data_IF_400969313228
#
_entry.id   IF_400969313228
#
_cell.length_a   1.000
_cell.length_b   1.000
_cell.length_c   1.000
_cell.angle_alpha   90.00
_cell.angle_beta   90.00
_cell.angle_gamma   90.00
#
_symmetry.space_group_name_H-M   'P 1'
#
loop_
_entity.id
_entity.type
_entity.pdbx_description
1 polymer ?
#
# COMPACT_ATOMS: atom_id res chain seq x y z
N UNK A 1 -16.33 3.68 23.78
CA UNK A 1 -15.99 3.54 23.00
C UNK A 1 -15.93 3.11 21.91
N UNK A 2 -15.21 3.41 21.78
CA UNK A 2 -14.67 2.78 21.15
C UNK A 2 -15.08 3.19 19.47
N UNK A 3 -15.24 3.30 19.35
CA UNK A 3 -15.58 3.05 17.85
C UNK A 3 -14.72 3.92 16.83
N UNK A 4 -14.17 4.51 17.38
CA UNK A 4 -13.00 5.52 16.95
C UNK A 4 -11.56 4.39 16.72
N UNK A 5 -11.49 3.52 16.99
CA UNK A 5 -10.23 2.60 16.99
C UNK A 5 -10.68 1.58 15.46
N UNK A 6 -11.40 2.44 14.97
CA UNK A 6 -11.33 1.74 13.04
C UNK A 6 -10.81 2.67 12.18
N UNK A 7 -9.97 2.30 11.93
CA UNK A 7 -9.44 3.75 10.97
C UNK A 7 -9.59 3.38 9.29
N UNK A 8 -10.09 4.50 8.85
CA UNK A 8 -9.99 4.57 7.29
C UNK A 8 -9.10 3.50 6.34
N UNK A 9 -9.44 2.75 5.74
CA UNK A 9 -8.38 2.13 4.87
C UNK A 9 -8.11 2.38 3.99
N UNK A 10 -6.72 3.19 3.23
CA UNK A 10 -6.53 3.72 2.08
C UNK A 10 -5.43 2.27 1.58
N UNK A 11 -5.62 2.28 0.07
CA UNK A 11 -5.22 0.94 -0.67
C UNK A 11 -4.15 2.54 -1.52
N UNK A 12 -2.78 1.70 -1.59
CA UNK A 12 -2.18 2.37 -2.40
C UNK A 12 -1.39 1.10 -3.68
N UNK A 13 -1.63 1.36 -4.86
CA UNK A 13 -0.90 0.37 -5.88
C UNK A 13 -0.16 1.02 -6.51
N UNK A 14 1.24 -0.21 -5.96
CA UNK A 14 2.07 0.10 -7.29
C UNK A 14 3.51 0.79 -5.70
N UNK A 15 3.86 0.05 -4.36
CA UNK A 15 4.02 1.02 -3.69
C UNK A 15 5.94 0.61 -3.81
N UNK A 16 6.19 0.05 -4.59
CA UNK A 16 7.92 -0.19 -5.19
C UNK A 16 7.96 0.52 -5.86
N UNK A 17 7.40 1.66 -6.47
CA UNK A 17 7.75 2.41 -7.08
C UNK A 17 8.40 4.08 -6.59
N UNK A 18 8.63 4.65 -6.94
CA UNK A 18 8.99 6.40 -6.24
C UNK A 18 7.90 6.85 -5.71
N UNK A 19 6.86 7.01 -6.35
CA UNK A 19 5.30 7.95 -5.84
C UNK A 19 5.27 7.00 -5.16
N UNK A 20 4.53 5.71 -5.21
CA UNK A 20 3.82 5.09 -4.32
C UNK A 20 4.75 4.28 -3.13
N UNK A 21 5.90 4.18 -3.02
CA UNK A 21 6.42 4.31 -2.04
C UNK A 21 6.46 5.70 -0.96
N UNK A 22 6.65 7.03 -1.68
CA UNK A 22 6.61 7.90 -0.62
C UNK A 22 5.00 8.03 -0.50
N UNK A 23 3.83 8.06 -0.94
CA UNK A 23 2.51 8.65 -0.80
C UNK A 23 2.27 7.05 0.60
N UNK A 24 2.84 6.00 0.45
CA UNK A 24 2.83 5.18 1.39
C UNK A 24 3.60 5.38 2.86
N UNK A 25 4.52 6.23 2.48
CA UNK A 25 5.05 6.90 3.60
C UNK A 25 4.20 8.19 4.70
N UNK A 26 3.73 8.88 3.88
CA UNK A 26 3.14 10.15 4.26
C UNK A 26 1.54 9.56 4.85
N UNK A 27 1.22 8.57 4.19
CA UNK A 27 0.36 8.27 4.96
C UNK A 27 0.23 7.43 6.24
N UNK A 28 1.41 6.69 6.44
CA UNK A 28 1.58 5.73 7.61
C UNK A 28 1.86 6.96 8.66
N UNK A 29 3.16 8.03 8.26
CA UNK A 29 3.69 9.07 9.07
C UNK A 29 2.11 9.99 9.73
N UNK A 30 0.89 10.25 9.31
CA UNK A 30 -0.39 10.47 9.65
C UNK A 30 -0.49 9.82 10.69
N UNK A 31 -0.68 8.48 10.44
CA UNK A 31 -1.45 7.88 11.66
C UNK A 31 -2.94 7.60 11.44
N UNK A 32 -3.58 8.24 11.06
CA UNK A 32 -5.12 8.36 10.81
C UNK A 32 -5.67 7.54 9.35
N UNK A 33 -4.95 6.57 9.07
CA UNK A 33 -5.24 5.96 8.43
C UNK A 33 -4.68 4.07 8.63
N UNK A 34 -5.55 3.05 8.45
CA UNK A 34 -4.83 1.97 7.73
C UNK A 34 -4.13 2.17 6.72
N UNK A 35 -3.24 1.17 5.90
CA UNK A 35 -2.32 1.39 4.39
C UNK A 35 -1.93 0.27 4.14
N UNK A 36 -2.73 -0.25 3.29
CA UNK A 36 -2.74 -1.33 2.33
C UNK A 36 -1.64 -0.83 1.12
N UNK A 37 -0.76 -1.31 0.59
CA UNK A 37 0.08 -1.45 -0.35
C UNK A 37 -0.03 -2.64 -1.50
N UNK A 38 0.03 -2.40 -2.12
CA UNK A 38 -0.11 -3.14 -3.29
C UNK A 38 1.67 -3.35 -4.40
N UNK A 39 1.67 -4.68 -4.51
CA UNK A 39 3.13 -4.81 -5.05
C UNK A 39 2.80 -5.76 -6.39
N UNK A 40 3.70 -5.91 -7.58
CA UNK A 40 3.19 -7.00 -8.55
C UNK A 40 4.43 -7.60 -8.28
N UNK A 41 4.47 -8.94 -7.70
CA UNK A 41 5.02 -10.23 -7.47
C UNK A 41 5.89 -9.58 -6.10
N UNK A 42 5.33 -10.18 -5.10
CA UNK A 42 5.52 -10.44 -3.71
C UNK A 42 6.93 -11.18 -3.31
N UNK A 43 7.85 -10.72 -3.17
CA UNK A 43 9.23 -10.86 -2.65
C UNK A 43 10.16 -9.82 -2.09
N UNK A 44 10.93 -10.65 -1.26
CA UNK A 44 11.85 -10.07 -0.46
C UNK A 44 12.68 -8.81 -1.12
N UNK A 45 12.94 -8.70 -2.62
CA UNK A 45 13.81 -7.87 -2.73
C UNK A 45 12.74 -7.16 -3.16
N UNK A 46 11.57 -6.97 -3.37
CA UNK A 46 10.90 -5.88 -3.52
C UNK A 46 10.21 -4.96 -1.75
N UNK A 47 10.30 -5.69 -1.03
CA UNK A 47 9.78 -5.79 -0.23
C UNK A 47 10.99 -4.50 1.03
N UNK A 48 11.89 -5.49 0.70
CA UNK A 48 13.14 -4.92 1.79
C UNK A 48 13.41 -3.36 1.63
N UNK A 49 13.33 -3.07 0.00
CA UNK A 49 13.56 -1.57 -0.20
C UNK A 49 12.17 -0.56 0.67
N UNK A 50 11.05 -0.94 0.79
CA UNK A 50 9.95 -0.71 1.26
C UNK A 50 10.26 -0.41 2.90
N UNK A 51 10.65 -1.37 3.45
CA UNK A 51 11.01 -1.62 4.82
C UNK A 51 11.57 -0.73 5.24
N UNK A 52 12.92 -0.57 4.47
CA UNK A 52 13.99 0.70 4.73
C UNK A 52 13.81 2.46 4.56
N UNK A 53 12.89 2.09 3.51
CA UNK A 53 12.56 3.37 3.46
C UNK A 53 11.21 4.11 4.28
N UNK A 54 10.25 3.31 4.78
CA UNK A 54 9.60 3.69 5.74
C UNK A 54 9.86 3.80 7.07
N UNK A 55 11.02 2.87 7.40
CA UNK A 55 10.98 2.57 9.18
C UNK A 55 11.02 1.72 9.43
N UNK A 56 11.18 0.72 10.36
CA UNK A 56 10.74 -0.48 11.16
C UNK A 56 9.20 -0.38 11.66
N UNK A 57 9.27 0.88 12.90
CA UNK A 57 7.91 1.08 12.97
C UNK A 57 6.63 1.12 12.47
N UNK A 58 7.16 2.05 11.21
CA UNK A 58 5.75 2.11 10.46
C UNK A 58 5.63 1.14 9.61
N UNK A 59 6.80 0.24 9.12
CA UNK A 59 6.37 -0.79 8.07
C UNK A 59 5.51 -2.27 8.93
N UNK A 60 5.61 -2.07 10.29
CA UNK A 60 4.61 -2.94 11.18
C UNK A 60 3.31 -2.91 11.34
N UNK A 61 3.09 -1.30 10.54
CA UNK A 61 1.74 -1.00 9.91
C UNK A 61 1.15 -1.02 8.53
N UNK A 62 2.10 -1.03 8.17
CA UNK A 62 1.51 -1.61 6.63
C UNK A 62 1.40 -2.74 6.04
N UNK A 63 0.32 -3.21 5.69
CA UNK A 63 -0.12 -4.32 4.97
C UNK A 63 0.29 -4.52 3.48
N UNK A 64 0.92 -5.48 3.15
CA UNK A 64 1.30 -5.35 1.51
C UNK A 64 0.76 -6.80 1.31
N UNK A 65 -0.12 -6.67 -0.26
CA UNK A 65 -0.76 -7.63 -0.65
C UNK A 65 -0.17 -7.36 -2.22
N UNK A 66 -0.08 -8.82 -2.94
CA UNK A 66 0.06 -8.74 -4.25
C UNK A 66 -1.26 -8.64 -5.02
N UNK A 67 -0.85 -7.66 -6.40
CA UNK A 67 -2.06 -7.32 -7.17
C UNK A 67 -1.01 -7.02 -8.91
N UNK A 68 -1.59 -6.98 -9.76
CA UNK A 68 -1.62 -7.18 -11.00
C UNK A 68 -2.51 -6.09 -11.52
N UNK A 69 -1.92 -4.92 -11.86
CA UNK A 69 -3.00 -4.30 -12.49
C UNK A 69 -3.84 -4.53 -13.93
N UNK A 70 -3.20 -5.58 -14.34
CA UNK A 70 -3.26 -6.28 -15.41
C UNK A 70 -4.30 -7.35 -15.05
N UNK A 71 -4.71 -7.91 -13.92
CA UNK A 71 -5.65 -8.65 -13.77
C UNK A 71 -6.66 -8.22 -12.34
N UNK A 72 -7.51 -7.51 -13.39
CA UNK A 72 -8.72 -7.55 -12.44
C UNK A 72 -9.24 -7.86 -10.94
N UNK A 73 -9.10 -9.70 -11.18
CA UNK A 73 -9.08 -10.00 -9.97
C UNK A 73 -8.49 -9.74 -9.11
N UNK A 74 -7.39 -9.68 -9.27
CA UNK A 74 -6.57 -9.59 -8.24
C UNK A 74 -6.66 -8.70 -7.51
N UNK A 75 -6.97 -6.90 -8.38
CA UNK A 75 -6.91 -5.87 -7.99
C UNK A 75 -8.03 -5.93 -7.41
N UNK A 76 -9.44 -6.65 -7.60
CA UNK A 76 -10.41 -6.15 -6.88
C UNK A 76 -10.39 -6.80 -5.47
N UNK A 77 -9.48 -7.53 -5.18
CA UNK A 77 -9.02 -8.25 -4.18
C UNK A 77 -8.08 -7.51 -3.20
N UNK A 78 -7.34 -6.80 -3.60
CA UNK A 78 -6.32 -5.76 -3.20
C UNK A 78 -7.12 -4.77 -2.55
N UNK A 79 -8.06 -4.18 -3.38
CA UNK A 79 -8.70 -2.96 -2.86
C UNK A 79 -9.93 -3.34 -1.94
N UNK A 80 -10.41 -4.36 -1.63
CA UNK A 80 -11.71 -5.41 -0.86
C UNK A 80 -11.52 -4.55 0.50
N UNK A 81 -12.63 -3.33 1.02
CA UNK A 81 -12.78 -2.68 1.97
C UNK A 81 -12.29 -1.38 2.16
N UNK A 82 -11.61 -0.93 1.09
CA UNK A 82 -10.86 0.12 1.12
C UNK A 82 -11.66 1.50 1.40
N UNK A 83 -11.63 2.44 1.74
CA UNK A 83 -12.62 3.23 2.19
C UNK A 83 -11.43 4.68 1.00
N UNK A 84 -10.48 4.18 0.42
CA UNK A 84 -9.55 5.25 -0.42
C UNK A 84 -9.30 4.72 -0.98
N UNK A 85 -8.53 4.82 -2.53
CA UNK A 85 -7.43 3.90 -3.16
C UNK A 85 -6.61 5.46 -4.04
N UNK A 86 -5.32 4.75 -4.01
CA UNK A 86 -4.65 6.17 -4.64
C UNK A 86 -4.18 5.31 -5.45
N UNK A 87 -4.05 5.49 -6.26
CA UNK A 87 -3.84 4.52 -7.52
C UNK A 87 -2.39 5.29 -8.15
N UNK A 88 -0.89 4.91 -7.97
CA UNK A 88 0.27 5.83 -7.95
C UNK A 88 1.29 4.82 -9.02
N UNK A 89 0.53 3.35 -9.41
CA UNK A 89 1.25 2.12 -10.50
C UNK A 89 0.58 2.83 -12.02
N UNK A 90 1.21 2.88 -13.19
CA UNK A 90 1.24 2.92 -14.04
C UNK A 90 1.41 1.88 -15.00
N UNK A 91 0.75 1.00 -15.60
CA UNK A 91 0.62 0.19 -16.81
C UNK A 91 1.59 0.40 -17.86
N UNK A 92 2.34 1.32 -17.64
CA UNK A 92 2.92 1.72 -19.41
C UNK A 92 4.22 2.24 -18.64
N UNK A 93 5.38 1.08 -19.28
CA UNK A 93 6.46 1.68 -18.72
C UNK A 93 6.79 3.52 -19.55
N UNK A 94 7.73 4.14 -18.66
CA UNK A 94 7.68 5.68 -19.01
C UNK A 94 9.37 6.00 -19.54
#
# INVERSE_FOLDING_TARGET
MVESSIKPLVVITGISGYLGLYVVRDFLQDGNFRVRGTIRGKNEAKIKPIQEAVGEALFEQLEIVEADLLNADSLALAIQGATYVVHTASPFPV
#
